data_IF_149385258712
#
_entry.id   IF_149385258712
#
_cell.length_a   1.000
_cell.length_b   1.000
_cell.length_c   1.000
_cell.angle_alpha   90.00
_cell.angle_beta   90.00
_cell.angle_gamma   90.00
#
_symmetry.space_group_name_H-M   'P 1'
#
loop_
_entity.id
_entity.type
_entity.pdbx_description
1 polymer ?
#
# COMPACT_ATOMS: atom_id res chain seq x y z
N UNK A 1 56.03 -50.74 -10.04
CA UNK A 1 56.95 -50.04 -8.73
C UNK A 1 56.77 -48.83 -8.18
N UNK A 2 55.81 -48.73 -7.08
CA UNK A 2 55.39 -47.40 -6.86
C UNK A 2 56.62 -47.13 -5.76
N UNK A 3 57.75 -45.76 -5.81
CA UNK A 3 58.28 -45.37 -5.20
C UNK A 3 57.78 -44.86 -3.90
N UNK A 4 58.26 -45.09 -3.01
CA UNK A 4 57.78 -45.31 -0.90
C UNK A 4 57.43 -43.36 -1.62
N UNK A 5 56.37 -42.84 -0.32
CA UNK A 5 55.41 -42.08 0.42
C UNK A 5 57.23 -41.46 1.07
N UNK A 6 57.75 -40.70 0.29
CA UNK A 6 58.29 -39.57 1.53
C UNK A 6 57.63 -39.35 1.93
N UNK A 7 57.72 -38.31 3.55
CA UNK A 7 57.63 -38.06 4.40
C UNK A 7 58.09 -36.17 4.05
N UNK A 8 56.66 -35.72 4.00
CA UNK A 8 57.04 -33.95 3.27
C UNK A 8 56.72 -33.34 4.69
N UNK A 9 57.81 -32.50 5.35
CA UNK A 9 57.72 -31.61 6.50
C UNK A 9 56.72 -30.34 6.00
N UNK A 10 55.44 -30.31 6.37
CA UNK A 10 55.13 -29.36 6.61
C UNK A 10 55.10 -28.60 7.93
N UNK A 11 55.11 -27.16 7.65
CA UNK A 11 55.88 -26.22 8.28
C UNK A 11 54.63 -25.42 9.56
N UNK A 12 53.66 -25.39 9.28
CA UNK A 12 52.57 -25.27 10.21
C UNK A 12 51.52 -25.81 9.28
N UNK A 13 50.82 -26.84 10.29
CA UNK A 13 49.42 -27.41 10.05
C UNK A 13 48.23 -27.37 9.84
N UNK A 14 48.03 -25.74 9.85
CA UNK A 14 47.22 -25.06 9.79
C UNK A 14 46.99 -24.34 8.27
N UNK A 15 48.09 -24.70 7.63
CA UNK A 15 48.62 -23.99 6.17
C UNK A 15 47.95 -25.36 4.95
N UNK A 16 47.47 -25.49 4.44
CA UNK A 16 47.29 -27.12 3.43
C UNK A 16 48.74 -26.74 2.67
N UNK A 17 49.86 -28.06 2.38
CA UNK A 17 50.80 -27.93 1.32
C UNK A 17 50.36 -28.16 0.27
N UNK A 18 49.10 -28.46 -0.31
CA UNK A 18 48.55 -28.11 -1.52
C UNK A 18 48.03 -26.87 -1.67
N UNK A 19 48.04 -26.01 -2.06
CA UNK A 19 46.80 -25.28 -2.71
C UNK A 19 46.37 -25.93 -3.94
N UNK A 20 45.00 -26.15 -3.79
CA UNK A 20 44.20 -26.60 -4.64
C UNK A 20 43.53 -25.52 -5.26
N UNK A 21 43.98 -24.87 -6.56
CA UNK A 21 42.80 -23.83 -7.12
C UNK A 21 41.78 -23.86 -7.21
N UNK A 22 40.80 -23.37 -6.86
CA UNK A 22 39.43 -23.40 -6.56
C UNK A 22 38.78 -23.01 -8.22
N UNK A 23 39.18 -23.97 -9.28
CA UNK A 23 39.31 -23.48 -10.48
C UNK A 23 37.54 -24.26 -10.77
N UNK A 24 36.97 -22.94 -11.19
CA UNK A 24 35.51 -23.64 -11.90
C UNK A 24 35.75 -24.52 -13.15
N UNK A 25 35.06 -25.79 -12.56
CA UNK A 25 34.40 -26.45 -13.47
C UNK A 25 33.90 -25.98 -14.93
N UNK A 26 34.80 -26.67 -16.06
CA UNK A 26 33.92 -26.27 -17.47
C UNK A 26 32.55 -26.72 -17.87
N UNK A 27 31.56 -25.80 -18.32
CA UNK A 27 30.56 -26.32 -18.32
C UNK A 27 30.50 -27.29 -19.00
N UNK A 28 30.93 -27.87 -20.08
CA UNK A 28 30.78 -29.28 -20.60
C UNK A 28 30.91 -30.52 -19.62
N UNK A 29 31.18 -29.92 -17.98
CA UNK A 29 31.71 -31.47 -17.51
C UNK A 29 30.39 -31.57 -17.32
N UNK A 30 29.34 -30.92 -17.26
CA UNK A 30 27.96 -31.00 -17.05
C UNK A 30 26.92 -30.80 -18.20
N UNK A 31 27.00 -32.22 -18.70
CA UNK A 31 25.74 -31.78 -20.09
C UNK A 31 24.42 -32.26 -19.56
N UNK A 32 23.51 -30.96 -19.97
CA UNK A 32 22.20 -30.82 -19.54
C UNK A 32 22.02 -30.47 -18.71
N UNK A 33 22.97 -29.84 -17.27
CA UNK A 33 22.62 -29.22 -16.02
C UNK A 33 23.30 -27.51 -16.11
N UNK A 34 23.98 -27.04 -17.15
CA UNK A 34 24.77 -26.16 -17.02
C UNK A 34 24.57 -25.60 -18.49
N UNK A 35 24.25 -24.51 -18.95
CA UNK A 35 24.39 -23.47 -20.41
C UNK A 35 25.09 -22.66 -19.98
N UNK A 36 25.84 -22.31 -21.15
CA UNK A 36 26.17 -20.92 -21.42
C UNK A 36 25.87 -19.72 -21.11
N UNK A 37 26.11 -18.97 -20.27
CA UNK A 37 25.60 -17.72 -20.11
C UNK A 37 25.31 -16.61 -21.31
N UNK A 38 26.36 -16.79 -22.20
CA UNK A 38 26.07 -15.77 -23.67
C UNK A 38 26.08 -17.03 -24.71
N UNK A 39 25.52 -16.97 -25.59
CA UNK A 39 24.05 -16.30 -25.40
C UNK A 39 23.25 -17.00 -25.06
N UNK A 40 23.25 -17.89 -24.91
CA UNK A 40 21.79 -19.26 -24.58
C UNK A 40 21.04 -18.46 -23.23
N UNK A 41 21.62 -18.34 -22.06
CA UNK A 41 20.68 -18.09 -20.95
C UNK A 41 20.37 -16.52 -21.09
N UNK A 42 21.67 -15.72 -21.43
CA UNK A 42 20.84 -14.53 -21.20
C UNK A 42 19.46 -14.33 -22.69
N UNK A 43 19.85 -14.72 -23.82
CA UNK A 43 18.42 -14.62 -24.76
C UNK A 43 17.54 -15.32 -23.74
N UNK A 44 17.24 -16.72 -23.04
CA UNK A 44 16.22 -17.06 -22.56
C UNK A 44 15.88 -16.06 -21.65
N UNK A 45 16.49 -15.40 -20.70
CA UNK A 45 16.00 -14.61 -19.71
C UNK A 45 15.38 -13.31 -20.21
N UNK A 46 16.03 -13.07 -21.10
CA UNK A 46 15.42 -11.63 -22.40
C UNK A 46 13.84 -12.17 -22.66
N UNK A 47 14.18 -13.26 -22.89
CA UNK A 47 12.69 -13.66 -23.33
C UNK A 47 11.88 -13.96 -22.91
N UNK A 48 12.31 -14.52 -21.58
CA UNK A 48 11.06 -14.49 -20.27
C UNK A 48 10.71 -13.06 -19.98
N UNK A 49 11.82 -11.95 -19.46
CA UNK A 49 11.21 -10.68 -19.40
C UNK A 49 10.86 -10.01 -20.14
N UNK A 50 10.59 -10.18 -21.68
CA UNK A 50 9.97 -9.69 -22.75
C UNK A 50 8.70 -9.64 -22.27
N UNK A 51 8.77 -11.13 -22.55
CA UNK A 51 7.00 -11.68 -22.18
C UNK A 51 6.12 -11.52 -20.93
N UNK A 52 7.19 -11.18 -20.04
CA UNK A 52 6.69 -10.77 -18.60
C UNK A 52 6.33 -9.48 -18.46
N UNK A 53 7.15 -8.86 -19.60
CA UNK A 53 6.96 -7.12 -19.70
C UNK A 53 6.16 -6.21 -20.30
N UNK A 54 5.76 -7.53 -21.50
CA UNK A 54 4.75 -7.06 -22.23
C UNK A 54 3.37 -7.54 -21.52
N UNK A 55 2.62 -8.65 -20.57
CA UNK A 55 2.05 -8.85 -19.44
C UNK A 55 1.74 -8.34 -18.81
N UNK A 56 3.02 -7.66 -17.72
CA UNK A 56 2.66 -6.75 -16.88
C UNK A 56 2.37 -5.15 -17.74
N UNK A 57 2.84 -4.55 -18.64
CA UNK A 57 2.12 -3.75 -19.47
C UNK A 57 0.49 -3.94 -19.89
N UNK A 58 -0.01 -5.28 -20.66
CA UNK A 58 -1.27 -5.78 -20.89
C UNK A 58 -2.29 -5.49 -19.46
N UNK A 59 -1.64 -5.71 -18.50
CA UNK A 59 -2.17 -5.49 -17.74
C UNK A 59 -2.47 -4.32 -16.75
N UNK A 60 -1.59 -3.48 -16.74
CA UNK A 60 -1.59 -1.74 -16.31
C UNK A 60 -2.75 -0.93 -17.40
N UNK A 61 -2.54 -1.87 -18.61
CA UNK A 61 -3.33 -0.97 -19.50
C UNK A 61 -5.33 -1.31 -19.41
N UNK A 62 -5.06 -2.78 -19.06
CA UNK A 62 -6.75 -3.20 -18.59
C UNK A 62 -7.01 -3.06 -17.48
N UNK A 63 -6.19 -2.77 -16.71
CA UNK A 63 -6.73 -2.40 -14.92
C UNK A 63 -5.82 -0.77 -14.91
N UNK A 64 -6.34 0.13 -15.03
CA UNK A 64 -5.52 1.07 -14.36
C UNK A 64 -5.62 1.31 -13.13
N UNK A 65 -4.34 2.28 -12.59
CA UNK A 65 -4.02 2.30 -11.00
C UNK A 65 -5.27 3.24 -10.77
N UNK A 66 -5.64 2.18 -9.17
CA UNK A 66 -6.93 2.88 -8.66
C UNK A 66 -6.12 3.91 -7.70
N UNK A 67 -6.05 5.46 -8.35
CA UNK A 67 -6.13 6.53 -8.25
C UNK A 67 -6.82 6.92 -7.30
N UNK A 68 -6.87 7.36 -6.09
CA UNK A 68 -8.13 7.92 -5.63
C UNK A 68 -8.14 9.54 -5.41
N UNK A 69 -8.65 10.56 -5.19
CA UNK A 69 -8.61 11.99 -4.78
C UNK A 69 -7.91 12.74 -4.43
N UNK A 70 -7.66 13.67 -4.54
CA UNK A 70 -6.28 14.18 -4.03
C UNK A 70 -6.47 14.64 -2.86
N UNK A 71 -5.40 14.50 -1.96
CA UNK A 71 -5.50 14.65 -0.81
C UNK A 71 -5.54 15.62 -0.02
N UNK A 72 -6.83 16.16 0.51
CA UNK A 72 -7.03 17.11 1.27
C UNK A 72 -6.30 17.41 2.74
N UNK A 73 -5.67 18.06 3.69
CA UNK A 73 -5.32 18.11 4.56
C UNK A 73 -5.86 18.58 5.58
N UNK A 74 -6.84 19.14 5.19
CA UNK A 74 -8.19 19.56 6.18
C UNK A 74 -9.03 18.85 6.56
N UNK A 75 -8.85 17.09 5.53
CA UNK A 75 -10.38 16.37 5.60
C UNK A 75 -9.74 15.06 6.66
N UNK A 76 -9.79 15.58 7.84
CA UNK A 76 -9.60 14.16 8.96
C UNK A 76 -10.36 13.31 9.19
N UNK A 77 -11.32 12.93 7.97
CA UNK A 77 -12.22 11.71 8.23
C UNK A 77 -12.21 10.60 6.86
N UNK A 78 -11.32 10.74 6.22
CA UNK A 78 -10.46 10.33 5.37
C UNK A 78 -9.60 8.98 6.03
N UNK A 79 -10.19 7.56 5.81
CA UNK A 79 -9.33 6.41 6.52
C UNK A 79 -8.23 6.03 5.43
N UNK A 80 -7.02 6.28 5.44
CA UNK A 80 -6.24 5.59 4.26
C UNK A 80 -6.43 4.50 4.57
N UNK A 81 -6.66 3.41 3.49
CA UNK A 81 -6.18 2.55 3.29
C UNK A 81 -4.33 2.07 2.83
N UNK A 82 -3.37 1.05 3.51
CA UNK A 82 -2.31 1.09 2.54
C UNK A 82 -2.62 0.12 1.86
N UNK A 83 -1.50 -0.25 0.96
CA UNK A 83 -1.57 -1.01 -0.20
C UNK A 83 -1.09 -2.63 0.53
N UNK A 84 -1.91 -3.41 -0.97
CA UNK A 84 -2.34 -4.88 -0.53
C UNK A 84 -0.81 -5.79 0.64
N UNK A 85 0.49 -5.23 -0.13
CA UNK A 85 1.43 -5.86 0.61
C UNK A 85 1.83 -5.70 1.95
N UNK A 86 1.34 -4.50 2.79
CA UNK A 86 0.82 -4.07 4.20
C UNK A 86 -0.38 -4.37 4.91
N UNK A 87 -1.29 -5.03 4.23
CA UNK A 87 -2.54 -5.56 4.79
C UNK A 87 -2.47 -6.62 6.12
N UNK A 88 -1.60 -7.21 6.21
CA UNK A 88 -1.26 -8.04 7.25
C UNK A 88 -0.57 -7.40 8.28
N UNK A 89 0.30 -6.05 7.99
CA UNK A 89 0.25 -5.35 9.50
C UNK A 89 -0.52 -4.29 10.17
N UNK A 90 -1.69 -3.76 8.58
CA UNK A 90 -2.76 -3.06 9.01
C UNK A 90 -3.71 -3.83 9.65
N UNK A 91 -3.81 -5.11 9.43
CA UNK A 91 -4.77 -5.54 10.29
C UNK A 91 -3.90 -6.42 11.58
N UNK A 92 -3.00 -6.65 11.69
CA UNK A 92 -2.23 -6.40 12.86
C UNK A 92 -2.34 -5.81 13.93
N UNK A 93 -2.00 -4.09 13.56
CA UNK A 93 -1.79 -2.74 14.35
C UNK A 93 -4.16 -2.62 14.36
N UNK A 94 -4.74 -3.45 13.92
CA UNK A 94 -6.54 -3.40 14.56
C UNK A 94 -6.32 -3.92 15.84
N UNK A 95 -5.62 -4.81 16.24
CA UNK A 95 -5.75 -6.16 17.75
C UNK A 95 -5.59 -4.94 18.93
N UNK A 96 -5.85 -5.38 19.83
CA UNK A 96 -5.86 -4.60 21.34
C UNK A 96 -4.52 -4.49 21.51
N UNK A 97 -3.92 -5.63 21.48
CA UNK A 97 -2.25 -5.68 22.11
C UNK A 97 -1.38 -5.28 21.23
N UNK A 98 -1.66 -5.05 19.85
CA UNK A 98 -0.84 -4.19 19.02
C UNK A 98 -0.99 -2.58 18.52
N UNK A 99 -2.37 -1.86 18.82
CA UNK A 99 -2.78 -1.12 18.97
C UNK A 99 -2.68 -0.18 19.81
N UNK A 100 -3.19 1.16 20.23
CA UNK A 100 -3.41 2.23 20.96
C UNK A 100 -2.12 1.92 21.77
N UNK A 101 -1.85 2.24 23.05
CA UNK A 101 -0.65 2.63 24.14
C UNK A 101 0.27 1.09 23.77
N UNK A 102 -0.06 -0.05 22.99
CA UNK A 102 0.94 -0.64 22.27
C UNK A 102 1.15 -0.33 21.09
N UNK A 103 0.86 0.56 20.42
CA UNK A 103 1.34 1.15 18.89
C UNK A 103 2.85 0.77 18.78
N UNK A 104 3.20 1.06 19.80
CA UNK A 104 5.44 0.81 19.05
C UNK A 104 5.19 -0.62 19.15
N UNK A 105 4.99 -1.18 19.92
CA UNK A 105 5.16 -2.92 19.84
C UNK A 105 4.51 -3.04 18.75
N UNK A 106 3.20 -3.27 18.16
CA UNK A 106 2.68 -3.49 17.02
C UNK A 106 3.30 -3.17 15.78
N UNK A 107 3.73 -1.53 15.52
CA UNK A 107 4.02 -1.09 14.48
C UNK A 107 5.53 -1.75 14.11
N UNK A 108 6.64 -1.23 15.36
CA UNK A 108 8.07 -1.44 15.43
C UNK A 108 8.87 -2.55 16.14
N UNK A 109 8.38 -2.70 17.10
CA UNK A 109 9.23 -3.87 17.83
C UNK A 109 8.40 -5.69 17.09
N UNK A 110 7.52 -5.69 16.67
CA UNK A 110 6.91 -7.00 15.95
C UNK A 110 7.51 -7.30 14.75
N UNK A 111 7.51 -6.05 14.15
CA UNK A 111 8.08 -6.02 12.44
C UNK A 111 9.77 -5.95 12.63
N UNK A 112 9.96 -5.38 13.54
CA UNK A 112 11.58 -5.40 13.77
C UNK A 112 12.06 -6.29 14.24
N UNK A 113 11.44 -7.35 15.04
CA UNK A 113 12.07 -8.76 15.38
C UNK A 113 11.67 -9.80 14.50
N UNK A 114 10.65 -9.36 13.35
CA UNK A 114 10.97 -10.70 12.39
C UNK A 114 12.21 -10.19 11.42
N UNK A 115 11.72 -9.36 11.15
CA UNK A 115 13.00 -8.77 9.78
C UNK A 115 14.64 -8.60 10.71
N UNK A 116 14.34 -8.55 11.65
CA UNK A 116 15.67 -8.54 12.18
C UNK A 116 16.26 -10.03 12.85
N UNK A 117 15.56 -11.36 13.26
CA UNK A 117 15.54 -12.69 13.27
C UNK A 117 15.66 -13.04 11.34
N UNK A 118 15.60 -12.61 10.89
CA UNK A 118 15.88 -12.88 8.91
C UNK A 118 17.48 -12.27 8.76
N UNK A 119 17.61 -10.93 8.90
CA UNK A 119 18.80 -10.48 9.16
C UNK A 119 19.73 -11.81 9.61
N UNK A 120 19.67 -12.10 11.02
CA UNK A 120 20.29 -12.98 11.72
C UNK A 120 20.02 -14.29 10.99
N UNK A 121 19.42 -14.86 10.38
CA UNK A 121 19.44 -16.28 10.02
C UNK A 121 20.40 -16.84 9.69
N UNK A 122 21.53 -16.48 8.97
CA UNK A 122 22.47 -17.49 9.12
C UNK A 122 23.94 -17.14 10.29
N UNK A 123 23.09 -16.69 10.91
CA UNK A 123 23.74 -16.80 12.57
C UNK A 123 23.18 -17.98 14.05
N UNK A 124 21.73 -17.14 13.25
CA UNK A 124 21.14 -18.30 14.10
C UNK A 124 20.35 -19.89 13.87
N UNK A 125 20.48 -20.31 12.87
CA UNK A 125 20.70 -21.26 11.72
C UNK A 125 22.05 -21.91 11.27
N UNK A 126 22.98 -22.40 12.44
CA UNK A 126 24.07 -22.98 11.90
C UNK A 126 24.39 -24.21 11.52
N UNK A 127 23.57 -24.83 11.01
CA UNK A 127 23.30 -26.52 10.70
C UNK A 127 23.99 -26.37 9.11
N UNK A 128 25.17 -27.62 8.87
CA UNK A 128 26.00 -27.46 7.59
C UNK A 128 24.49 -28.08 6.39
N UNK A 129 23.63 -28.46 6.98
CA UNK A 129 22.49 -28.68 6.28
C UNK A 129 21.46 -27.34 5.51
N UNK A 130 21.69 -27.09 3.98
CA UNK A 130 20.80 -26.06 3.03
C UNK A 130 19.96 -26.56 2.72
N UNK A 131 19.21 -27.77 2.67
CA UNK A 131 18.22 -27.91 2.64
C UNK A 131 16.54 -27.83 3.26
N UNK A 132 15.67 -26.99 2.61
CA UNK A 132 14.50 -26.90 3.70
C UNK A 132 14.01 -27.95 4.71
N UNK A 133 13.79 -28.70 3.52
CA UNK A 133 13.16 -30.60 4.46
C UNK A 133 14.81 -31.07 5.82
N UNK A 134 15.55 -30.58 5.84
CA UNK A 134 16.50 -30.54 6.77
C UNK A 134 16.52 -30.02 7.95
N UNK A 135 16.35 -28.85 7.63
CA UNK A 135 16.30 -27.53 8.58
C UNK A 135 14.73 -27.14 9.05
N UNK A 136 13.75 -28.19 9.68
CA UNK A 136 12.32 -28.10 9.96
C UNK A 136 11.77 -26.73 11.13
N UNK A 137 12.95 -26.65 11.90
CA UNK A 137 12.40 -25.46 12.91
C UNK A 137 13.02 -24.85 12.10
N UNK A 138 13.60 -23.53 11.50
CA UNK A 138 13.88 -22.74 10.79
C UNK A 138 12.37 -22.54 9.47
N UNK A 139 12.30 -23.87 8.81
CA UNK A 139 11.36 -23.40 7.75
C UNK A 139 10.02 -23.95 8.32
N UNK A 140 9.81 -24.32 9.54
CA UNK A 140 8.43 -24.30 10.16
C UNK A 140 8.46 -22.69 10.37
N UNK A 141 9.33 -21.94 10.75
CA UNK A 141 9.00 -20.86 11.09
C UNK A 141 8.56 -19.90 10.40
N UNK A 142 9.48 -19.63 8.89
CA UNK A 142 9.58 -19.37 7.70
C UNK A 142 7.81 -19.82 7.38
N UNK A 143 7.15 -21.11 7.21
CA UNK A 143 6.06 -20.98 6.55
C UNK A 143 5.09 -20.39 7.84
N UNK A 144 5.30 -20.84 9.26
CA UNK A 144 4.38 -20.15 10.02
C UNK A 144 4.16 -18.24 9.80
N UNK A 145 5.20 -17.59 9.73
CA UNK A 145 5.31 -16.29 9.12
C UNK A 145 4.50 -16.05 8.17
N UNK A 146 4.88 -16.61 7.32
CA UNK A 146 4.04 -16.59 5.85
C UNK A 146 2.86 -17.09 5.97
N UNK A 147 2.06 -17.87 6.58
CA UNK A 147 0.82 -18.17 7.20
C UNK A 147 0.06 -16.80 7.50
N UNK A 148 0.52 -16.93 8.88
CA UNK A 148 0.06 -15.52 9.33
C UNK A 148 0.09 -14.21 8.15
N UNK A 149 0.92 -14.21 7.64
CA UNK A 149 0.72 -12.69 6.88
C UNK A 149 -0.18 -12.57 5.74
N UNK A 150 -0.91 -14.14 5.26
CA UNK A 150 -1.74 -14.64 4.04
C UNK A 150 -3.30 -14.64 5.05
N UNK A 151 -3.33 -15.04 6.55
CA UNK A 151 -4.28 -15.23 7.23
C UNK A 151 -4.56 -13.60 7.84
N UNK A 152 -3.36 -12.72 7.98
CA UNK A 152 -3.48 -11.42 8.47
C UNK A 152 -4.06 -10.57 7.07
N UNK A 153 -3.33 -10.99 6.01
CA UNK A 153 -3.71 -10.22 4.95
C UNK A 153 -5.95 -10.47 4.71
N UNK A 154 -6.03 -12.21 4.65
CA UNK A 154 -7.44 -12.54 4.48
C UNK A 154 -8.11 -11.74 5.39
N UNK A 155 -7.87 -11.94 6.53
CA UNK A 155 -8.89 -11.03 7.60
C UNK A 155 -9.06 -9.36 7.40
N UNK A 156 -7.75 -8.75 6.90
CA UNK A 156 -8.16 -7.79 6.53
C UNK A 156 -8.91 -6.99 5.55
N UNK A 157 -8.87 -7.75 4.08
CA UNK A 157 -10.01 -8.02 3.40
C UNK A 157 -11.27 -8.10 3.75
N UNK A 158 -11.52 -9.05 4.33
CA UNK A 158 -12.79 -9.51 4.98
C UNK A 158 -13.76 -8.86 5.61
N UNK A 159 -12.91 -8.31 6.27
CA UNK A 159 -13.48 -7.27 7.40
C UNK A 159 -13.71 -5.91 7.30
N UNK A 160 -13.12 -5.35 6.07
CA UNK A 160 -12.90 -4.40 5.85
C UNK A 160 -14.19 -4.05 4.86
N UNK A 161 -15.04 -2.49 4.89
CA UNK A 161 -15.70 -2.22 3.98
C UNK A 161 -15.48 -1.84 2.96
N UNK A 162 -15.51 -2.00 1.72
CA UNK A 162 -14.40 -1.65 0.16
C UNK A 162 -15.24 -0.70 -0.57
N UNK A 163 -16.95 -0.51 0.07
CA UNK A 163 -17.57 0.02 -0.34
C UNK A 163 -17.71 1.57 0.01
N UNK A 164 -17.58 1.84 1.43
CA UNK A 164 -17.09 2.86 1.89
C UNK A 164 -15.31 3.76 1.54
N UNK A 165 -14.87 2.81 1.04
CA UNK A 165 -13.20 2.98 1.27
C UNK A 165 -13.96 3.85 -0.25
N UNK A 166 -14.21 2.59 -1.25
CA UNK A 166 -14.62 3.33 -2.37
C UNK A 166 -15.27 4.64 -2.48
N UNK A 167 -16.42 4.85 -1.57
CA UNK A 167 -16.94 6.12 -1.68
C UNK A 167 -16.06 7.24 -1.81
N UNK A 168 -15.48 6.93 -0.27
CA UNK A 168 -14.13 7.63 0.37
C UNK A 168 -13.30 8.30 -0.89
N UNK A 169 -12.95 7.66 -1.55
CA UNK A 169 -11.85 7.17 -2.80
C UNK A 169 -11.85 8.11 -4.06
N UNK A 170 -13.21 8.30 -4.54
CA UNK A 170 -13.78 8.53 -5.93
C UNK A 170 -13.30 9.97 -5.93
N UNK A 171 -12.81 9.88 -6.85
CA UNK A 171 -12.08 11.33 -7.68
C UNK A 171 -13.33 12.10 -7.70
N UNK A 172 -13.88 13.37 -7.32
CA UNK A 172 -14.58 14.28 -7.83
C UNK A 172 -13.83 15.46 -8.17
N UNK A 173 -14.75 15.85 -9.20
CA UNK A 173 -14.11 17.04 -10.06
C UNK A 173 -13.81 18.37 -9.02
N UNK A 174 -12.56 18.61 -8.91
CA UNK A 174 -12.31 19.59 -8.23
C UNK A 174 -12.37 21.02 -9.03
N UNK A 175 -13.58 21.85 -8.84
CA UNK A 175 -13.38 23.37 -9.37
C UNK A 175 -12.89 24.02 -8.44
N UNK A 176 -12.32 24.89 -9.40
CA UNK A 176 -11.69 26.05 -9.02
C UNK A 176 -12.82 26.91 -8.39
N UNK A 177 -13.08 27.07 -6.70
CA UNK A 177 -14.10 27.74 -5.80
C UNK A 177 -13.11 29.29 -5.82
N UNK A 178 -13.99 30.14 -6.93
CA UNK A 178 -13.66 31.48 -6.06
C UNK A 178 -13.70 31.68 -4.70
N UNK A 179 -13.03 32.37 -3.84
CA UNK A 179 -13.32 31.99 -2.60
C UNK A 179 -13.65 33.68 -2.18
N UNK A 180 -13.52 34.88 -3.29
CA UNK A 180 -13.78 35.73 -3.02
C UNK A 180 -15.06 36.08 -3.35
N UNK A 181 -15.91 35.22 -3.98
CA UNK A 181 -17.48 34.97 -4.86
C UNK A 181 -18.01 35.39 -3.39
N UNK A 182 -19.48 35.97 -3.52
CA UNK A 182 -20.19 36.28 -2.35
C UNK A 182 -21.00 34.99 -2.01
N UNK A 183 -21.42 33.87 -2.79
CA UNK A 183 -21.85 32.89 -2.45
C UNK A 183 -20.77 32.19 -1.67
N UNK A 184 -19.34 32.12 -2.21
CA UNK A 184 -18.52 31.11 -0.92
C UNK A 184 -18.29 32.35 0.40
N UNK A 185 -18.41 33.49 0.53
CA UNK A 185 -18.08 34.30 1.89
C UNK A 185 -20.06 34.40 2.27
N UNK A 186 -20.79 33.78 1.79
CA UNK A 186 -21.95 33.53 2.17
C UNK A 186 -21.61 32.06 3.41
N UNK A 187 -21.39 31.17 2.19
CA UNK A 187 -21.34 30.16 2.63
C UNK A 187 -20.04 29.35 3.82
N UNK A 188 -19.42 30.18 4.11
CA UNK A 188 -18.05 30.69 5.10
C UNK A 188 -19.04 31.05 5.98
N UNK A 189 -19.44 32.04 6.12
CA UNK A 189 -20.47 32.62 7.40
C UNK A 189 -20.88 31.75 7.98
N UNK A 190 -21.65 30.94 7.61
CA UNK A 190 -23.20 29.68 7.65
C UNK A 190 -22.05 28.58 8.13
N UNK A 191 -21.23 28.45 8.12
CA UNK A 191 -20.23 26.98 8.47
C UNK A 191 -20.65 26.00 7.54
N UNK A 192 -20.84 26.65 6.83
CA UNK A 192 -21.04 25.06 5.50
C UNK A 192 -20.15 24.15 4.96
N UNK A 193 -18.82 25.27 4.89
CA UNK A 193 -17.23 24.52 4.93
C UNK A 193 -16.76 23.47 5.88
N UNK A 194 -17.72 23.57 7.17
CA UNK A 194 -17.02 22.87 8.13
C UNK A 194 -17.55 21.00 7.74
N UNK A 195 -18.58 21.04 7.19
CA UNK A 195 -19.49 20.03 6.99
C UNK A 195 -18.90 18.93 5.38
N UNK A 196 -19.23 20.66 4.86
CA UNK A 196 -18.82 20.37 3.29
C UNK A 196 -17.00 20.19 2.38
N UNK A 197 -16.49 20.52 3.74
CA UNK A 197 -14.88 20.63 3.03
C UNK A 197 -14.54 22.55 2.55
N UNK A 198 -13.43 22.77 2.34
CA UNK A 198 -12.98 24.17 2.45
C UNK A 198 -13.40 24.92 0.86
N UNK A 199 -13.36 23.23 0.37
CA UNK A 199 -13.41 23.62 -1.73
C UNK A 199 -14.86 23.20 -2.07
N UNK A 200 -15.90 22.97 -1.04
CA UNK A 200 -16.90 22.26 -1.04
C UNK A 200 -17.40 21.38 -1.25
N UNK A 201 -15.87 20.32 -1.93
CA UNK A 201 -16.46 18.73 -2.65
C UNK A 201 -16.63 17.87 -1.51
N UNK A 202 -16.53 18.17 -0.60
CA UNK A 202 -17.40 17.11 0.44
C UNK A 202 -16.46 16.44 1.06
N UNK A 203 -17.11 15.83 2.10
CA UNK A 203 -16.14 14.85 2.78
C UNK A 203 -16.94 13.29 3.67
N UNK A 204 -16.57 12.87 4.65
CA UNK A 204 -16.98 12.15 5.10
C UNK A 204 -18.36 12.96 6.16
N UNK A 205 -18.20 13.86 6.74
CA UNK A 205 -19.38 14.54 7.58
C UNK A 205 -20.53 14.83 6.21
N UNK A 206 -19.97 15.40 5.03
CA UNK A 206 -21.39 15.74 4.33
C UNK A 206 -20.99 15.63 2.84
N UNK A 207 -21.87 15.23 1.61
CA UNK A 207 -21.72 14.94 0.72
C UNK A 207 -21.42 16.61 -0.20
N UNK A 208 -20.54 16.05 -1.72
CA UNK A 208 -20.06 17.01 -2.56
C UNK A 208 -20.91 18.24 -2.72
N UNK A 209 -20.68 19.56 -2.89
CA UNK A 209 -21.35 20.54 -2.97
C UNK A 209 -21.21 20.95 -4.75
N UNK A 210 -20.42 20.23 -5.01
CA UNK A 210 -20.06 20.08 -6.60
C UNK A 210 -20.63 19.35 -7.63
N UNK A 211 -21.35 19.78 -8.62
CA UNK A 211 -22.01 18.72 -9.97
C UNK A 211 -23.17 18.42 -9.23
N UNK A 212 -23.85 18.45 -7.98
CA UNK A 212 -25.01 18.66 -7.34
C UNK A 212 -26.45 17.81 -8.29
N UNK A 213 -26.29 18.75 -9.55
CA UNK A 213 -27.71 18.32 -10.13
C UNK A 213 -28.75 19.38 -9.62
N UNK A 214 -28.91 19.62 -8.57
CA UNK A 214 -29.39 20.66 -7.99
C UNK A 214 -29.71 21.63 -8.60
N UNK A 215 -31.57 21.96 -8.42
CA UNK A 215 -32.19 23.50 -9.06
C UNK A 215 -31.48 24.34 -7.66
N UNK A 216 -31.52 25.54 -7.76
CA UNK A 216 -31.21 26.63 -6.71
C UNK A 216 -32.01 26.86 -5.64
N UNK A 217 -33.49 26.61 -5.81
CA UNK A 217 -34.71 26.53 -5.38
C UNK A 217 -34.35 25.22 -4.64
N UNK A 218 -34.30 23.99 -4.84
CA UNK A 218 -33.89 22.98 -4.10
C UNK A 218 -33.06 22.66 -3.10
N UNK A 219 -31.58 23.85 -3.09
CA UNK A 219 -30.40 23.34 -2.60
C UNK A 219 -30.86 24.91 -1.57
N UNK A 220 -31.72 26.09 -2.15
CA UNK A 220 -32.01 26.76 -0.98
C UNK A 220 -33.08 25.82 0.31
N UNK A 221 -33.80 25.20 -0.08
CA UNK A 221 -34.66 24.32 0.55
C UNK A 221 -33.84 23.34 1.63
N UNK A 222 -32.97 22.88 1.27
CA UNK A 222 -32.12 22.17 1.71
C UNK A 222 -30.91 22.77 2.85
N UNK A 223 -30.84 23.95 2.50
CA UNK A 223 -30.34 24.86 3.43
C UNK A 223 -30.73 25.38 4.21
N UNK A 224 -31.87 25.44 4.51
CA UNK A 224 -32.99 25.66 5.69
C UNK A 224 -33.63 24.83 6.26
N UNK A 225 -34.02 23.98 5.50
CA UNK A 225 -34.66 22.01 6.37
C UNK A 225 -33.88 21.27 6.34
N UNK A 226 -33.11 21.10 5.66
CA UNK A 226 -31.76 19.95 6.43
C UNK A 226 -32.47 18.89 5.28
N UNK A 227 -31.73 17.69 4.88
CA UNK A 227 -31.90 16.42 4.12
C UNK A 227 -31.06 15.60 4.70
N UNK A 228 -31.88 14.23 4.95
CA UNK A 228 -30.77 13.24 5.88
C UNK A 228 -29.64 13.51 7.14
N UNK A 229 -28.65 13.14 6.97
CA UNK A 229 -28.00 13.74 7.78
C UNK A 229 -27.76 14.92 8.51
N UNK A 230 -28.01 16.19 7.22
CA UNK A 230 -27.45 17.28 7.22
C UNK A 230 -28.87 18.07 8.75
N UNK A 231 -28.63 18.35 9.90
CA UNK A 231 -29.48 19.11 10.26
C UNK A 231 -30.10 20.47 9.78
N UNK A 232 -31.48 20.76 10.61
CA UNK A 232 -32.68 22.05 10.00
C UNK A 232 -31.78 23.51 10.44
N UNK A 233 -31.85 24.71 9.96
CA UNK A 233 -31.67 25.87 10.80
C UNK A 233 -30.11 26.26 10.63
N UNK A 234 -29.38 25.43 9.89
CA UNK A 234 -27.75 25.29 9.84
C UNK A 234 -27.31 26.86 8.82
N UNK A 235 -28.30 27.33 8.11
CA UNK A 235 -28.30 28.69 7.56
C UNK A 235 -28.89 29.63 8.29
N UNK A 236 -28.60 30.67 8.57
CA UNK A 236 -28.76 31.79 9.35
C UNK A 236 -28.60 32.93 8.78
N UNK A 237 -29.01 33.21 7.61
CA UNK A 237 -28.98 34.43 6.34
C UNK A 237 -30.35 35.16 6.15
N UNK A 238 -30.05 35.76 5.71
CA UNK A 238 -31.82 36.55 4.84
C UNK A 238 -31.66 35.56 3.61
N UNK A 239 -33.53 36.17 2.89
CA UNK A 239 -33.46 35.05 2.16
C UNK A 239 -32.89 35.46 0.73
N UNK A 240 -32.41 36.79 1.09
CA UNK A 240 -31.51 37.06 -0.44
C UNK A 240 -30.37 36.45 -0.31
N UNK A 241 -29.43 36.76 1.28
CA UNK A 241 -28.40 35.71 1.12
C UNK A 241 -28.37 33.92 0.73
N UNK A 242 -29.45 33.61 0.82
CA UNK A 242 -29.79 32.27 0.74
C UNK A 242 -29.68 31.96 -1.20
N UNK A 243 -30.72 33.10 -1.50
CA UNK A 243 -30.38 32.39 -2.96
C UNK A 243 -29.38 32.83 -3.32
N UNK A 244 -28.43 33.75 -3.18
CA UNK A 244 -27.64 34.43 -3.66
C UNK A 244 -26.80 32.58 -3.16
N UNK A 245 -26.60 32.20 -2.23
CA UNK A 245 -25.52 30.95 -1.90
C UNK A 245 -26.00 29.90 -2.81
N UNK A 246 -27.43 30.00 -3.13
CA UNK A 246 -28.13 28.48 -3.66
C UNK A 246 -27.57 28.66 -5.47
N UNK A 247 -27.30 29.49 -5.80
CA UNK A 247 -27.23 30.17 -7.51
C UNK A 247 -26.00 29.82 -7.49
N UNK A 248 -24.77 30.25 -6.27
CA UNK A 248 -23.36 29.90 -6.62
C UNK A 248 -23.39 28.27 -6.32
N UNK A 249 -24.06 27.53 -5.51
CA UNK A 249 -24.01 26.67 -5.52
C UNK A 249 -24.55 25.33 -6.74
N UNK A 250 -25.46 26.29 -6.99
CA UNK A 250 -25.93 25.24 -8.53
C UNK A 250 -25.04 25.62 -9.29
N UNK A 251 -24.37 26.41 -9.53
CA UNK A 251 -23.78 27.39 -10.58
C UNK A 251 -22.21 26.23 -10.86
N UNK A 252 -21.55 25.18 -9.68
CA UNK A 252 -20.53 24.56 -9.36
C UNK A 252 -21.29 23.40 -10.19
N UNK A 253 -20.50 23.25 -11.19
CA UNK A 253 -20.80 22.44 -12.28
C UNK A 253 -19.18 21.36 -12.61
N UNK A 254 -19.25 19.96 -12.45
CA UNK A 254 -18.28 19.11 -12.46
C UNK A 254 -17.68 19.75 -13.89
N UNK A 255 -16.65 20.15 -14.33
CA UNK A 255 -15.52 20.26 -15.40
C UNK A 255 -15.75 18.97 -16.21
#
# INVERSE_FOLDING_TARGET
MHRGKGMKFVGDSRVPAVRKPNIPKDYSEYPGKTEAFWPNFLLKEWMVGSVFLIGFLCLTVAHPSPLERIADPTDTAYVPLPDWYFLFLYQLLKYSYASGPYTVIGAIVIPGLAFGALLLAPFLDRGPERRPWKRPVATGMMLLTLAAMIYLTWEAVVTHDWKKAAEQGKIRAEVEIDKNAEGYKIAQANTCTSCHGENLSGGAAAPSLIGTGLKPEEIANIAKNGKGNMPKGVFKGTDEELKKLSEFIAGLKEK
#
